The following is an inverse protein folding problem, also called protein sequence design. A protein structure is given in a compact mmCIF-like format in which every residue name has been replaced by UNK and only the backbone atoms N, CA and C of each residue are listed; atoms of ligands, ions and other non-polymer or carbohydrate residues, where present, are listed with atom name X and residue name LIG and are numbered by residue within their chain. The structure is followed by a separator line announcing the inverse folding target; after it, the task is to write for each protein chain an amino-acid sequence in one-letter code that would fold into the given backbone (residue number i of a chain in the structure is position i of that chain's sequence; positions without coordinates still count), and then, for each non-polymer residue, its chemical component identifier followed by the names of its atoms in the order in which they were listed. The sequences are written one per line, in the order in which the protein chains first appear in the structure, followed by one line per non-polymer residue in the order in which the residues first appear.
data_IF_428367451712
#
_entry.id   IF_428367451712
#
_cell.length_a   1.000
_cell.length_b   1.000
_cell.length_c   1.000
_cell.angle_alpha   90.00
_cell.angle_beta   90.00
_cell.angle_gamma   90.00
#
_symmetry.space_group_name_H-M   'P 1'
#
loop_
_entity.id
_entity.type
_entity.pdbx_description
1 polymer ?
#
# COMPACT_ATOMS: atom_id res chain seq x y z
N UNK A 1 17.58 55.83 -8.63
CA UNK A 1 18.07 55.09 -8.13
C UNK A 1 16.67 54.35 -7.76
N UNK A 2 16.42 53.28 -8.47
CA UNK A 2 14.66 52.67 -8.31
C UNK A 2 15.73 50.93 -8.37
N UNK A 3 16.16 49.75 -7.47
CA UNK A 3 16.43 48.92 -7.65
C UNK A 3 15.72 47.95 -6.68
N UNK A 4 14.77 48.82 -5.50
CA UNK A 4 13.54 48.56 -4.48
C UNK A 4 12.63 47.33 -4.67
N UNK A 5 12.43 47.03 -5.96
CA UNK A 5 11.05 46.23 -6.31
C UNK A 5 11.47 44.93 -7.07
N UNK A 6 12.36 44.19 -6.21
CA UNK A 6 13.28 42.94 -6.77
C UNK A 6 13.36 41.86 -5.65
N UNK A 7 12.57 42.04 -4.10
CA UNK A 7 12.85 41.56 -3.22
C UNK A 7 11.03 40.64 -2.53
N UNK A 8 10.02 41.85 -2.66
CA UNK A 8 8.94 40.60 -2.27
C UNK A 8 8.48 39.86 -2.95
N UNK A 9 9.35 38.89 -3.74
CA UNK A 9 8.67 37.83 -4.73
C UNK A 9 9.62 36.70 -4.90
N UNK A 10 10.54 36.79 -3.38
CA UNK A 10 11.15 35.34 -2.95
C UNK A 10 10.28 34.53 -2.05
N UNK A 11 9.31 33.30 -2.94
CA UNK A 11 9.33 32.13 -2.21
C UNK A 11 7.61 32.30 -2.42
N UNK A 12 6.69 32.92 -2.35
CA UNK A 12 5.41 33.19 -2.54
C UNK A 12 4.85 32.27 -3.66
N UNK A 13 5.28 32.46 -5.20
CA UNK A 13 5.05 32.57 -6.53
C UNK A 13 5.15 31.11 -7.00
N UNK A 14 6.17 30.26 -6.45
CA UNK A 14 6.34 28.87 -6.84
C UNK A 14 5.39 28.05 -6.13
N UNK A 15 4.97 28.01 -4.73
CA UNK A 15 3.99 27.31 -4.27
C UNK A 15 2.58 27.77 -4.80
N UNK A 16 2.33 28.95 -4.60
CA UNK A 16 1.21 29.46 -5.29
C UNK A 16 0.47 28.34 -6.63
N UNK A 17 1.48 28.77 -7.31
CA UNK A 17 1.38 28.09 -8.52
C UNK A 17 1.29 26.44 -8.78
N UNK A 18 1.96 26.11 -7.51
CA UNK A 18 1.90 24.17 -7.69
C UNK A 18 0.65 23.80 -6.73
N UNK A 19 0.35 24.63 -6.36
CA UNK A 19 -1.12 24.58 -5.36
C UNK A 19 -2.16 24.72 -6.24
N UNK A 20 -2.18 26.00 -7.46
CA UNK A 20 -2.96 25.93 -8.59
C UNK A 20 -2.91 24.84 -9.52
N UNK A 21 -1.76 24.28 -10.03
CA UNK A 21 -1.53 23.19 -10.40
C UNK A 21 -1.99 21.81 -10.53
N UNK A 22 -2.27 21.82 -9.23
CA UNK A 22 -2.82 20.44 -8.07
C UNK A 22 -4.13 20.51 -8.62
N UNK A 23 -4.75 21.75 -7.92
CA UNK A 23 -6.43 21.91 -7.66
C UNK A 23 -6.70 22.08 -9.68
N UNK A 24 -6.03 22.42 -10.42
CA UNK A 24 -6.58 22.16 -11.62
C UNK A 24 -6.51 20.69 -12.11
N UNK A 25 -5.05 20.12 -11.94
CA UNK A 25 -5.01 18.34 -12.13
C UNK A 25 -6.46 17.80 -11.59
N UNK A 26 -6.71 18.28 -10.18
CA UNK A 26 -7.81 17.74 -9.62
C UNK A 26 -9.11 17.72 -10.49
N UNK A 27 -9.54 18.89 -10.63
CA UNK A 27 -10.33 19.56 -11.27
C UNK A 27 -10.79 18.88 -12.58
N UNK A 28 -9.98 18.33 -13.53
CA UNK A 28 -9.72 17.97 -14.48
C UNK A 28 -10.39 16.34 -14.14
N UNK A 29 -9.71 15.39 -13.02
CA UNK A 29 -9.92 14.18 -12.78
C UNK A 29 -11.48 13.68 -12.27
N UNK A 30 -11.81 14.92 -11.55
CA UNK A 30 -12.72 14.65 -10.04
C UNK A 30 -13.89 15.45 -10.60
N UNK A 31 -15.05 15.19 -10.71
CA UNK A 31 -16.50 15.45 -10.59
C UNK A 31 -16.43 16.17 -9.30
N UNK A 32 -17.97 17.47 -9.88
CA UNK A 32 -18.39 18.07 -8.22
C UNK A 32 -19.31 17.37 -7.93
N UNK A 33 -20.10 16.09 -8.34
CA UNK A 33 -21.00 15.49 -7.32
C UNK A 33 -20.64 14.06 -8.40
N UNK A 34 -20.83 13.00 -7.50
CA UNK A 34 -20.61 11.36 -8.08
C UNK A 34 -21.34 11.50 -8.55
N UNK A 35 -21.60 10.90 -9.85
CA UNK A 35 -22.20 10.33 -11.24
C UNK A 35 -22.59 8.77 -11.29
N UNK A 36 -24.05 8.70 -11.69
CA UNK A 36 -24.12 7.52 -12.02
C UNK A 36 -23.44 6.35 -11.99
N UNK A 37 -23.80 5.25 -11.91
CA UNK A 37 -23.08 3.95 -12.11
C UNK A 37 -23.19 3.48 -13.72
N UNK A 38 -21.74 3.00 -13.86
CA UNK A 38 -20.92 3.18 -14.95
C UNK A 38 -20.50 2.06 -15.10
N UNK A 39 -20.27 0.73 -16.26
CA UNK A 39 -19.19 -0.20 -16.00
C UNK A 39 -18.17 -0.09 -16.66
N UNK A 40 -17.33 0.86 -15.84
CA UNK A 40 -16.02 1.13 -16.29
C UNK A 40 -14.81 -0.53 -16.02
N UNK A 41 -14.97 -1.20 -15.14
CA UNK A 41 -13.65 -2.18 -14.82
C UNK A 41 -14.51 -3.34 -15.77
N UNK A 42 -13.54 -3.42 -16.63
CA UNK A 42 -13.78 -4.96 -17.70
C UNK A 42 -13.35 -5.82 -16.93
N UNK A 43 -14.04 -7.59 -16.96
CA UNK A 43 -13.95 -8.75 -16.58
C UNK A 43 -12.39 -9.41 -16.63
N UNK A 44 -11.94 -9.04 -17.56
CA UNK A 44 -10.50 -9.18 -18.24
C UNK A 44 -9.58 -9.05 -17.00
N UNK A 45 -9.95 -7.42 -16.24
CA UNK A 45 -9.35 -7.76 -14.99
C UNK A 45 -9.16 -8.24 -13.76
N UNK A 46 -10.12 -8.87 -13.38
CA UNK A 46 -11.29 -9.41 -12.43
C UNK A 46 -10.74 -10.92 -12.85
N UNK A 47 -10.34 -11.10 -14.58
CA UNK A 47 -9.61 -12.84 -14.55
C UNK A 47 -8.19 -13.06 -14.58
N UNK A 48 -7.58 -11.56 -14.61
CA UNK A 48 -6.32 -11.69 -14.61
C UNK A 48 -5.22 -11.47 -13.16
N UNK A 49 -6.10 -10.88 -11.79
CA UNK A 49 -6.36 -11.08 -10.91
C UNK A 49 -6.27 -11.77 -9.85
N UNK A 50 -7.40 -12.48 -10.76
CA UNK A 50 -7.79 -14.25 -10.19
C UNK A 50 -6.58 -15.14 -10.56
N UNK A 51 -6.25 -14.92 -12.04
CA UNK A 51 -5.27 -16.12 -12.05
C UNK A 51 -3.87 -15.47 -10.91
N UNK A 52 -3.60 -14.12 -10.93
CA UNK A 52 -2.18 -14.09 -10.85
C UNK A 52 -2.22 -14.17 -8.75
N UNK A 53 -3.79 -14.23 -8.58
CA UNK A 53 -3.44 -14.33 -7.07
C UNK A 53 -3.95 -15.91 -6.61
N UNK A 54 -3.93 -16.65 -7.60
CA UNK A 54 -4.27 -18.32 -7.40
C UNK A 54 -5.89 -18.30 -6.58
N UNK A 55 -6.94 -17.36 -7.17
CA UNK A 55 -8.12 -17.52 -6.28
C UNK A 55 -8.79 -18.53 -6.80
N UNK A 56 -9.60 -19.48 -6.31
CA UNK A 56 -10.34 -20.52 -6.85
C UNK A 56 -11.94 -20.05 -6.55
N UNK A 57 -12.39 -19.37 -6.54
CA UNK A 57 -13.90 -18.80 -6.09
C UNK A 57 -14.27 -17.92 -7.09
N UNK A 58 -15.62 -17.64 -6.98
CA UNK A 58 -16.32 -16.92 -8.13
C UNK A 58 -15.63 -15.69 -8.79
N UNK A 59 -15.40 -15.19 -9.72
CA UNK A 59 -15.64 -14.00 -10.21
C UNK A 59 -16.52 -12.91 -9.81
N UNK A 60 -17.36 -13.54 -9.89
CA UNK A 60 -18.92 -12.67 -8.93
C UNK A 60 -18.65 -12.31 -8.03
N UNK A 61 -18.26 -13.11 -6.95
CA UNK A 61 -18.02 -12.64 -5.38
C UNK A 61 -16.26 -12.85 -4.97
N UNK A 62 -16.13 -11.21 -5.45
CA UNK A 62 -14.78 -11.14 -5.45
C UNK A 62 -13.88 -10.66 -4.10
N UNK A 63 -12.83 -11.69 -3.36
CA UNK A 63 -12.60 -11.26 -2.25
C UNK A 63 -12.31 -9.22 -1.96
N UNK A 64 -12.65 -9.13 -0.74
CA UNK A 64 -12.86 -7.75 -0.25
C UNK A 64 -11.42 -6.80 -0.76
N UNK A 65 -10.46 -7.86 -0.17
CA UNK A 65 -9.05 -7.52 -0.77
C UNK A 65 -8.29 -6.82 -1.91
N UNK A 66 -9.44 -7.75 -3.09
CA UNK A 66 -9.04 -6.86 -4.14
C UNK A 66 -9.20 -5.12 -4.27
N UNK A 67 -10.17 -4.63 -3.31
CA UNK A 67 -10.48 -3.25 -3.94
C UNK A 67 -8.96 -2.45 -2.98
N UNK A 68 -7.90 -3.28 -2.31
CA UNK A 68 -6.54 -3.16 -2.06
C UNK A 68 -5.72 -2.86 -3.37
N UNK A 69 -6.14 -4.35 -3.95
CA UNK A 69 -5.69 -4.32 -5.46
C UNK A 69 -5.57 -3.20 -6.52
N UNK A 70 -6.92 -2.63 -6.61
CA UNK A 70 -7.25 -2.11 -7.89
C UNK A 70 -6.85 -0.71 -7.29
N UNK A 71 -6.81 -0.10 -5.82
CA UNK A 71 -6.76 1.15 -5.10
C UNK A 71 -5.01 1.52 -5.23
N UNK A 72 -4.21 0.10 -5.14
CA UNK A 72 -2.79 0.28 -5.47
C UNK A 72 -2.09 0.10 -7.30
N UNK A 73 -3.07 -0.89 -7.83
CA UNK A 73 -2.67 -1.25 -9.22
C UNK A 73 -2.83 0.27 -9.94
N UNK A 74 -4.55 0.43 -10.28
CA UNK A 74 -5.43 1.03 -10.41
C UNK A 74 -5.01 2.95 -10.59
N UNK A 75 -5.56 3.20 -9.39
CA UNK A 75 -5.77 5.00 -8.72
C UNK A 75 -4.42 4.81 -8.40
N UNK A 76 -3.68 4.29 -7.53
CA UNK A 76 -2.21 5.04 -7.27
C UNK A 76 -1.01 5.39 -8.38
N UNK A 77 -1.35 4.20 -9.64
CA UNK A 77 -0.57 4.86 -10.65
C UNK A 77 -1.21 5.68 -11.61
N UNK A 78 -2.50 5.13 -11.08
CA UNK A 78 -3.27 6.73 -12.05
C UNK A 78 -2.78 8.01 -11.93
N UNK A 79 -2.99 8.73 -10.60
CA UNK A 79 -2.49 9.64 -10.20
C UNK A 79 -2.49 9.71 -8.61
N UNK A 80 -1.25 9.97 -8.09
CA UNK A 80 -1.41 9.74 -6.88
C UNK A 80 -2.29 10.62 -5.99
N UNK A 81 -2.43 12.36 -6.01
CA UNK A 81 -2.88 13.07 -5.62
C UNK A 81 -4.49 12.88 -5.91
N UNK A 82 -5.14 12.40 -6.80
CA UNK A 82 -6.50 11.40 -7.31
C UNK A 82 -6.65 10.52 -5.95
N UNK A 83 -5.74 9.53 -6.24
CA UNK A 83 -6.03 8.28 -5.62
C UNK A 83 -6.15 8.76 -3.83
N UNK A 84 -5.06 10.02 -3.35
CA UNK A 84 -5.16 10.40 -1.89
C UNK A 84 -6.71 11.18 -1.19
N UNK A 85 -7.17 11.63 -2.79
CA UNK A 85 -8.46 12.66 -2.33
C UNK A 85 -9.33 11.45 -2.25
N UNK A 86 -9.36 10.83 -3.28
CA UNK A 86 -10.40 9.47 -3.13
C UNK A 86 -10.55 8.86 -1.94
N UNK A 87 -9.03 8.40 -1.50
CA UNK A 87 -9.02 7.68 -0.20
C UNK A 87 -9.71 8.90 0.96
N UNK A 88 -9.42 9.90 0.73
CA UNK A 88 -10.04 11.21 1.74
C UNK A 88 -11.63 11.06 1.81
N UNK A 89 -11.89 11.34 0.25
CA UNK A 89 -13.29 11.63 0.75
C UNK A 89 -14.35 10.17 0.00
N UNK A 90 -14.15 8.94 0.18
CA UNK A 90 -14.57 7.94 -0.05
C UNK A 90 -13.90 6.46 0.19
N UNK A 91 -13.88 6.61 2.05
CA UNK A 91 -12.98 5.94 2.51
C UNK A 91 -13.23 4.53 3.11
N UNK A 92 -14.88 4.14 2.52
CA UNK A 92 -15.61 2.93 2.66
C UNK A 92 -16.61 2.86 1.35
N UNK A 93 -15.52 2.84 0.28
CA UNK A 93 -16.69 2.63 -1.61
C UNK A 93 -17.15 1.43 -0.82
N UNK A 94 -18.74 1.15 -1.27
CA UNK A 94 -19.75 0.08 -1.41
C UNK A 94 -20.65 0.29 -2.65
N UNK A 95 -21.32 -0.57 -2.78
CA UNK A 95 -22.18 -0.86 -3.99
C UNK A 95 -23.07 0.84 -4.19
N UNK A 96 -23.02 1.33 -5.28
CA UNK A 96 -23.61 2.82 -5.52
C UNK A 96 -22.14 3.96 -5.07
N UNK A 97 -21.52 3.79 -4.26
CA UNK A 97 -20.48 4.95 -3.72
C UNK A 97 -19.09 4.31 -4.21
N UNK A 98 -18.67 3.86 -5.37
CA UNK A 98 -17.86 3.13 -6.02
C UNK A 98 -16.85 5.14 -6.16
N UNK A 99 -15.35 4.40 -6.32
CA UNK A 99 -14.44 5.98 -6.57
C UNK A 99 -14.46 5.80 -8.18
N UNK A 100 -14.76 5.21 -9.03
CA UNK A 100 -14.49 6.09 -10.20
C UNK A 100 -16.04 6.71 -10.50
N UNK A 101 -17.05 6.71 -9.77
CA UNK A 101 -18.71 7.33 -9.87
C UNK A 101 -17.83 9.15 -9.44
N UNK A 102 -16.91 9.07 -8.81
CA UNK A 102 -16.29 11.13 -8.66
C UNK A 102 -15.43 11.14 -9.84
N UNK A 103 -14.91 10.48 -10.56
CA UNK A 103 -14.19 10.85 -11.84
C UNK A 103 -14.99 11.75 -12.56
N UNK A 104 -14.51 11.96 -13.48
CA UNK A 104 -15.37 12.78 -14.83
C UNK A 104 -15.11 12.03 -15.87
N UNK A 105 -16.51 12.50 -17.35
CA UNK A 105 -16.35 11.23 -17.43
C UNK A 105 -15.65 11.54 -18.68
N UNK A 106 -15.27 13.18 -19.25
CA UNK A 106 -14.75 13.46 -20.31
C UNK A 106 -13.22 13.29 -20.11
N UNK A 107 -12.54 13.17 -19.16
CA UNK A 107 -11.30 12.99 -18.87
C UNK A 107 -10.52 11.92 -17.87
N UNK A 108 -11.32 11.89 -16.42
CA UNK A 108 -11.22 11.13 -15.29
C UNK A 108 -11.37 9.30 -15.63
N UNK A 109 -12.32 9.56 -16.08
CA UNK A 109 -13.24 8.04 -16.86
C UNK A 109 -12.36 7.71 -17.65
N UNK A 110 -12.18 8.23 -19.06
CA UNK A 110 -11.06 8.27 -19.71
C UNK A 110 -9.58 7.37 -20.08
N UNK A 111 -9.12 8.22 -18.84
CA UNK A 111 -7.69 8.44 -18.25
C UNK A 111 -7.23 6.58 -17.56
N UNK A 112 -8.68 6.74 -16.98
CA UNK A 112 -8.69 5.44 -15.81
C UNK A 112 -8.98 4.38 -16.86
N UNK A 113 -9.82 4.43 -18.01
CA UNK A 113 -10.12 3.07 -18.71
C UNK A 113 -8.74 2.44 -19.14
N UNK A 114 -7.85 3.66 -20.22
CA UNK A 114 -7.09 3.72 -20.79
C UNK A 114 -5.89 2.45 -19.74
N UNK A 115 -6.08 3.39 -18.64
CA UNK A 115 -4.83 2.93 -17.61
C UNK A 115 -5.62 1.20 -17.10
N UNK A 116 -6.59 0.95 -17.08
CA UNK A 116 -6.90 -0.34 -16.87
C UNK A 116 -6.41 -1.39 -17.81
N UNK A 117 -6.41 -0.98 -19.47
CA UNK A 117 -6.64 -1.96 -20.15
C UNK A 117 -4.79 -1.80 -20.65
N UNK A 118 -4.00 -0.89 -20.07
CA UNK A 118 -2.72 -1.13 -20.06
C UNK A 118 -2.21 -2.56 -18.81
N UNK A 119 -2.73 -2.30 -17.84
CA UNK A 119 -2.26 -3.18 -16.54
C UNK A 119 -2.82 -4.58 -17.05
N UNK A 120 -4.54 -4.49 -17.40
CA UNK A 120 -4.91 -5.63 -17.93
C UNK A 120 -3.47 -6.29 -19.20
N UNK A 121 -2.97 -5.98 -19.83
CA UNK A 121 -2.04 -6.60 -21.03
C UNK A 121 -0.63 -6.38 -20.39
N UNK A 122 -0.33 -5.81 -19.24
CA UNK A 122 0.77 -5.96 -18.32
C UNK A 122 0.65 -7.38 -17.80
N UNK A 123 -0.25 -7.46 -17.28
CA UNK A 123 -0.96 -8.62 -16.38
C UNK A 123 -1.34 -10.25 -17.39
N UNK A 124 -1.15 -10.16 -18.47
CA UNK A 124 -0.94 -11.20 -19.26
C UNK A 124 0.27 -11.67 -19.34
N UNK A 125 1.01 -10.87 -19.89
CA UNK A 125 2.77 -11.14 -19.50
C UNK A 125 2.92 -11.71 -18.49
N UNK A 126 2.52 -11.65 -16.97
CA UNK A 126 3.14 -12.39 -15.31
C UNK A 126 2.57 -13.10 -14.92
N UNK A 127 3.00 -14.15 -14.44
CA UNK A 127 2.99 -15.26 -13.73
C UNK A 127 2.53 -14.92 -12.17
N UNK A 128 3.13 -14.27 -11.66
CA UNK A 128 2.57 -13.47 -10.12
C UNK A 128 2.23 -12.29 -10.26
N UNK A 129 1.62 -11.89 -8.71
CA UNK A 129 1.12 -11.07 -8.37
C UNK A 129 2.40 -9.91 -8.28
N UNK A 130 3.79 -10.44 -7.66
CA UNK A 130 4.94 -9.56 -7.84
C UNK A 130 5.55 -9.12 -8.60
N UNK A 131 5.42 -10.23 -10.13
CA UNK A 131 5.71 -9.78 -10.97
C UNK A 131 5.38 -8.50 -11.98
N UNK A 132 3.70 -8.54 -11.55
CA UNK A 132 3.40 -7.71 -12.34
C UNK A 132 3.22 -6.46 -11.78
N UNK A 133 3.68 -6.17 -10.22
CA UNK A 133 3.56 -4.70 -9.11
C UNK A 133 5.39 -4.65 -9.51
N UNK A 134 6.37 -5.22 -10.01
CA UNK A 134 7.76 -4.81 -10.16
C UNK A 134 7.58 -4.56 -11.59
N UNK A 135 6.72 -4.87 -12.65
CA UNK A 135 6.60 -4.43 -13.90
C UNK A 135 6.12 -2.98 -13.91
N UNK A 136 5.07 -2.85 -13.27
CA UNK A 136 4.32 -1.87 -13.03
C UNK A 136 4.93 -0.64 -12.13
N UNK A 137 5.85 -1.12 -11.48
CA UNK A 137 7.30 0.32 -10.53
C UNK A 137 7.98 1.04 -11.98
N UNK A 138 8.95 -0.22 -13.06
CA UNK A 138 9.44 0.17 -13.42
C UNK A 138 9.04 1.20 -14.83
N UNK A 139 7.71 0.56 -15.26
CA UNK A 139 7.37 1.40 -16.23
C UNK A 139 6.77 2.82 -15.87
N UNK A 140 6.75 3.21 -14.28
CA UNK A 140 6.23 4.55 -13.89
C UNK A 140 7.47 4.94 -13.38
N UNK A 141 8.78 4.42 -13.60
CA UNK A 141 9.81 5.30 -12.78
C UNK A 141 10.03 4.53 -11.59
N UNK A 142 9.21 4.23 -10.79
CA UNK A 142 9.02 3.76 -9.34
C UNK A 142 10.17 2.99 -8.84
N UNK A 143 11.77 3.46 -8.41
CA UNK A 143 12.14 2.67 -8.24
C UNK A 143 12.44 1.62 -6.86
N UNK A 144 12.40 0.46 -6.61
CA UNK A 144 12.48 0.29 -5.24
C UNK A 144 13.87 0.57 -4.52
N UNK A 145 13.63 1.42 -2.91
CA UNK A 145 14.34 1.66 -2.05
C UNK A 145 14.92 0.25 -0.90
N UNK A 146 15.68 0.03 -1.44
CA UNK A 146 15.73 -1.20 -0.26
C UNK A 146 17.27 -0.20 0.67
N UNK A 147 16.37 0.57 1.64
CA UNK A 147 17.22 1.02 2.68
C UNK A 147 17.94 0.07 3.56
N UNK A 148 19.38 -0.43 3.61
CA UNK A 148 19.89 -1.38 4.61
C UNK A 148 19.80 -0.72 6.18
N UNK A 149 18.74 -1.05 6.87
CA UNK A 149 18.93 -0.68 8.20
C UNK A 149 19.95 -1.38 9.11
N UNK A 150 21.12 -0.85 9.45
CA UNK A 150 22.06 -1.40 10.77
C UNK A 150 21.43 -1.72 11.83
N UNK A 151 21.30 -2.74 12.40
CA UNK A 151 20.31 -2.41 13.53
C UNK A 151 21.96 -2.88 15.00
N UNK A 152 22.48 -2.06 15.55
CA UNK A 152 23.04 -2.65 16.39
C UNK A 152 22.83 -4.22 17.51
N UNK A 153 23.58 -4.74 17.71
CA UNK A 153 23.52 -5.97 17.89
C UNK A 153 22.97 -6.12 19.66
N UNK A 154 21.90 -7.05 19.60
CA UNK A 154 21.19 -6.75 20.94
C UNK A 154 21.90 -6.85 22.30
N UNK A 155 21.90 -5.79 22.57
CA UNK A 155 22.41 -6.20 24.42
C UNK A 155 22.73 -7.05 24.89
N UNK A 156 23.56 -7.95 25.32
CA UNK A 156 23.39 -9.34 26.35
C UNK A 156 23.77 -8.84 27.40
N UNK A 157 22.72 -8.49 27.94
CA UNK A 157 22.53 -8.24 29.77
C UNK A 157 22.86 -9.26 30.24
N UNK A 158 24.44 -9.19 31.08
CA UNK A 158 24.64 -10.30 31.37
C UNK A 158 24.09 -10.54 32.93
N UNK A 159 23.09 -11.69 33.04
CA UNK A 159 22.31 -11.50 34.02
C UNK A 159 23.66 -12.08 35.27
N UNK A 160 23.50 -11.32 36.56
CA UNK A 160 24.03 -11.52 37.73
C UNK A 160 24.15 -13.26 37.85
N UNK A 161 25.04 -13.62 38.53
CA UNK A 161 24.68 -15.11 39.04
C UNK A 161 23.69 -15.34 40.20
N UNK A 162 23.01 -15.82 40.19
CA UNK A 162 22.29 -16.76 41.16
C UNK A 162 22.86 -17.06 42.99
N UNK A 163 22.81 -16.29 43.96
CA UNK A 163 23.05 -16.96 45.12
C UNK A 163 22.51 -17.74 45.25
N UNK A 164 22.78 -19.52 45.39
CA UNK A 164 21.97 -20.52 46.01
C UNK A 164 21.67 -20.64 47.60
N UNK A 165 20.23 -20.33 48.04
CA UNK A 165 20.04 -20.36 49.40
C UNK A 165 20.49 -21.98 49.88
N UNK A 166 21.16 -22.27 50.51
CA UNK A 166 20.66 -23.30 51.11
C UNK A 166 19.70 -23.70 52.15
N UNK A 167 19.08 -24.57 51.88
CA UNK A 167 17.78 -25.31 53.02
C UNK A 167 17.99 -26.36 53.55
N UNK A 168 18.35 -26.12 54.46
CA UNK A 168 18.67 -27.45 55.56
C UNK A 168 17.90 -28.64 55.66
N UNK A 169 17.92 -29.78 56.23
CA UNK A 169 17.51 -31.05 56.09
C UNK A 169 16.87 -31.23 57.46
N UNK A 170 15.52 -32.10 57.79
CA UNK A 170 16.21 -33.06 58.27
C UNK A 170 15.59 -34.66 57.88
N UNK A 171 16.43 -35.78 58.46
CA UNK A 171 16.33 -36.98 58.57
C UNK A 171 15.37 -37.96 57.70
N UNK A 172 15.61 -39.22 57.44
CA UNK A 172 15.86 -40.83 58.29
C UNK A 172 16.08 -41.41 57.90
N UNK A 173 17.35 -42.26 58.91
CA UNK A 173 18.04 -43.31 59.28
C UNK A 173 17.18 -44.50 58.36
N UNK A 174 17.83 -45.40 57.47
CA UNK A 174 17.90 -46.90 58.09
C UNK A 174 19.05 -47.64 57.24
N UNK A 175 19.50 -48.32 57.77
CA UNK A 175 20.88 -49.52 57.74
C UNK A 175 20.72 -50.28 56.18
N UNK A 176 21.11 -50.83 55.73
CA UNK A 176 22.35 -52.37 55.87
C UNK A 176 23.52 -52.54 55.05
N UNK A 177 24.63 -52.43 55.61
CA UNK A 177 25.62 -52.93 55.32
C UNK A 177 26.64 -54.08 56.28
N UNK A 178 26.23 -55.25 55.62
CA UNK A 178 27.21 -56.23 56.38
C UNK A 178 28.03 -56.45 55.69
N UNK A 179 29.61 -56.25 56.43
CA UNK A 179 30.94 -56.16 55.36
C UNK A 179 31.18 -57.91 55.52
N UNK A 180 32.09 -57.82 54.16
CA UNK A 180 33.38 -58.77 54.07
C UNK A 180 33.43 -60.14 54.11
N UNK A 181 33.68 -60.83 53.69
CA UNK A 181 34.11 -62.42 53.22
C UNK A 181 33.08 -63.09 52.48
#
# INVERSE_FOLDING_TARGET
MHLSTLIDEATGYQYVRSEEALQLKLRLYLAEEMRKWEHTFPEELWREFGRLTHWKGSLVQRPKYWGRLVMGLIYDYLDPDVSDWLRKNNPKPQKGQNHYQWLTGQYGLKKLTEHIWKVVGMAQACNSMRELQTKMAEIYGRQPVQETLFLPPPTVVASKPSQSTQKKSPGNENQISLGLE
#
